data_IF_834234513760
#
_entry.id   IF_834234513760
#
_cell.length_a   1.000
_cell.length_b   1.000
_cell.length_c   1.000
_cell.angle_alpha   90.00
_cell.angle_beta   90.00
_cell.angle_gamma   90.00
#
_symmetry.space_group_name_H-M   'P 1'
#
loop_
_entity.id
_entity.type
_entity.pdbx_description
1 polymer ?
#
# COMPACT_ATOMS: atom_id res chain seq x y z
N UNK A 1 -7.38 54.06 26.24
CA UNK A 1 -7.09 52.44 25.77
C UNK A 1 -6.98 51.59 27.18
N UNK A 2 -7.78 50.62 26.92
CA UNK A 2 -7.96 49.75 28.07
C UNK A 2 -6.90 48.27 28.11
N UNK A 3 -5.92 47.95 28.18
CA UNK A 3 -5.80 46.37 27.89
C UNK A 3 -5.89 45.51 28.18
N UNK A 4 -6.61 44.89 27.08
CA UNK A 4 -7.19 43.63 27.22
C UNK A 4 -5.91 42.76 27.00
N UNK A 5 -5.59 42.05 28.35
CA UNK A 5 -4.77 41.17 28.10
C UNK A 5 -4.88 39.80 29.14
N UNK A 6 -4.83 38.92 27.96
CA UNK A 6 -5.49 36.96 28.14
C UNK A 6 -5.90 36.71 28.78
N UNK A 7 -7.11 36.51 27.82
CA UNK A 7 -8.13 36.09 28.37
C UNK A 7 -8.53 34.79 28.08
N UNK A 8 -7.58 33.64 28.63
CA UNK A 8 -7.55 32.25 28.42
C UNK A 8 -8.61 31.45 28.49
N UNK A 9 -9.46 30.68 27.66
CA UNK A 9 -10.62 30.10 27.87
C UNK A 9 -9.61 28.33 27.92
N UNK A 10 -10.28 27.19 28.67
CA UNK A 10 -10.22 25.87 28.91
C UNK A 10 -11.46 25.08 27.86
N UNK A 11 -11.23 23.68 27.68
CA UNK A 11 -12.29 23.22 26.50
C UNK A 11 -12.55 22.04 27.53
N UNK A 12 -13.94 22.09 27.57
CA UNK A 12 -14.76 20.95 28.27
C UNK A 12 -14.91 19.92 27.24
N UNK A 13 -15.35 18.71 27.74
CA UNK A 13 -15.60 17.95 26.84
C UNK A 13 -16.94 16.93 27.66
N UNK A 14 -17.62 16.51 27.16
CA UNK A 14 -19.24 15.68 27.48
C UNK A 14 -18.76 14.77 26.57
N UNK A 15 -18.97 13.40 27.36
CA UNK A 15 -19.31 12.31 26.61
C UNK A 15 -20.79 12.12 26.37
N UNK A 16 -21.70 11.64 25.38
CA UNK A 16 -22.76 11.60 25.26
C UNK A 16 -23.52 10.33 25.46
N UNK A 17 -22.53 9.49 25.11
CA UNK A 17 -22.89 7.96 26.10
C UNK A 17 -22.79 7.09 27.13
N UNK A 18 -21.83 8.54 27.94
CA UNK A 18 -21.54 8.17 29.71
C UNK A 18 -22.03 8.79 30.25
N UNK A 19 -22.62 10.24 29.75
CA UNK A 19 -22.47 11.22 30.15
C UNK A 19 -21.60 12.08 31.34
N UNK A 20 -20.10 11.38 30.94
CA UNK A 20 -19.11 11.86 31.52
C UNK A 20 -18.67 13.44 31.21
N UNK A 21 -18.23 14.34 32.37
CA UNK A 21 -17.70 15.64 31.98
C UNK A 21 -16.43 15.51 32.55
N UNK A 22 -15.91 15.91 31.30
CA UNK A 22 -13.49 16.01 31.97
C UNK A 22 -13.83 17.38 30.68
N UNK A 23 -12.59 18.04 31.36
CA UNK A 23 -11.36 19.02 30.69
C UNK A 23 -10.29 17.97 29.31
N UNK A 24 -10.48 19.07 28.99
CA UNK A 24 -9.68 18.21 27.82
C UNK A 24 -7.94 18.44 27.87
N UNK A 25 -7.27 17.82 28.08
CA UNK A 25 -5.94 18.07 28.03
C UNK A 25 -4.91 18.17 26.50
N UNK A 26 -5.81 17.39 25.66
CA UNK A 26 -5.17 16.92 24.53
C UNK A 26 -5.90 16.02 23.98
N UNK A 27 -5.18 15.16 22.69
CA UNK A 27 -6.15 14.29 21.88
C UNK A 27 -4.84 13.03 22.59
N UNK A 28 -5.89 11.49 22.68
CA UNK A 28 -4.72 10.67 22.58
C UNK A 28 -4.54 10.38 21.11
N UNK A 29 -3.77 9.10 21.06
CA UNK A 29 -3.31 8.21 19.75
C UNK A 29 -4.11 7.72 18.69
N UNK A 30 -5.65 7.56 19.49
CA UNK A 30 -6.88 7.35 18.55
C UNK A 30 -7.69 8.38 18.81
N UNK A 31 -7.57 9.21 17.76
CA UNK A 31 -8.07 10.47 18.11
C UNK A 31 -9.19 11.04 18.90
N UNK A 32 -9.44 10.47 20.22
CA UNK A 32 -10.19 10.55 21.08
C UNK A 32 -10.01 12.16 22.31
N UNK A 33 -10.91 12.70 22.97
CA UNK A 33 -10.17 13.82 23.31
C UNK A 33 -9.30 13.07 24.96
N UNK A 34 -8.23 13.68 25.03
CA UNK A 34 -7.46 13.47 26.60
C UNK A 34 -7.98 14.02 27.47
N UNK A 35 -9.16 12.96 28.42
CA UNK A 35 -10.00 13.55 29.16
C UNK A 35 -9.26 13.55 30.76
N UNK A 36 -9.19 15.21 31.61
CA UNK A 36 -8.44 15.14 32.67
C UNK A 36 -9.52 15.54 33.91
N UNK A 37 -9.35 15.00 35.06
CA UNK A 37 -10.27 15.38 35.87
C UNK A 37 -10.18 16.92 36.27
N UNK A 38 -11.09 17.66 36.38
CA UNK A 38 -11.32 18.83 36.40
C UNK A 38 -11.19 19.20 37.68
N UNK A 39 -9.72 19.17 38.66
CA UNK A 39 -9.92 19.54 39.82
C UNK A 39 -8.39 20.83 39.74
N UNK A 40 -8.19 21.83 40.48
CA UNK A 40 -7.03 22.92 40.54
C UNK A 40 -6.06 22.18 40.71
N UNK A 41 -5.40 21.28 41.20
CA UNK A 41 -4.20 19.81 40.76
C UNK A 41 -4.12 19.86 39.40
N UNK A 42 -4.92 19.54 38.65
CA UNK A 42 -4.63 19.64 37.47
C UNK A 42 -4.55 20.65 36.42
N UNK A 43 -5.03 21.96 36.99
CA UNK A 43 -5.18 22.97 36.03
C UNK A 43 -3.58 23.50 35.02
N UNK A 44 -2.90 22.71 35.59
CA UNK A 44 -1.59 22.75 34.64
C UNK A 44 -1.64 22.11 33.47
N UNK A 45 -2.09 21.07 33.23
CA UNK A 45 -2.91 19.59 32.34
C UNK A 45 -3.60 19.97 31.25
N UNK A 46 -4.81 21.54 31.29
CA UNK A 46 -5.37 21.71 30.69
C UNK A 46 -5.30 22.48 29.59
N UNK A 47 -5.72 22.11 28.38
CA UNK A 47 -5.19 22.51 27.19
C UNK A 47 -6.04 23.91 26.93
N UNK A 48 -5.49 25.39 27.55
CA UNK A 48 -5.78 26.68 27.35
C UNK A 48 -5.66 26.62 25.98
N UNK A 49 -6.71 27.62 25.40
CA UNK A 49 -6.46 28.88 24.21
C UNK A 49 -7.24 29.86 24.40
N UNK A 50 -6.47 30.76 23.59
CA UNK A 50 -6.69 32.29 23.62
C UNK A 50 -8.03 32.21 22.51
N UNK A 51 -9.13 33.10 22.66
CA UNK A 51 -10.29 33.23 21.55
C UNK A 51 -10.14 33.17 20.34
N UNK A 52 -8.72 33.57 19.71
CA UNK A 52 -8.59 34.13 18.37
C UNK A 52 -7.17 33.01 18.31
N UNK A 53 -6.83 32.26 19.02
CA UNK A 53 -5.67 30.79 18.66
C UNK A 53 -5.76 29.73 18.33
N UNK A 54 -4.89 29.74 17.07
CA UNK A 54 -4.41 28.22 16.41
C UNK A 54 -4.90 26.97 17.01
N UNK A 55 -4.38 26.52 18.69
CA UNK A 55 -4.18 25.80 19.19
C UNK A 55 -5.87 25.47 19.58
N UNK A 56 -6.95 25.79 18.91
CA UNK A 56 -8.47 25.13 19.04
C UNK A 56 -8.92 24.81 17.66
N UNK A 57 -8.26 25.47 16.41
CA UNK A 57 -8.43 24.88 15.37
C UNK A 57 -7.63 23.45 14.96
N UNK A 58 -6.23 23.57 15.50
CA UNK A 58 -5.60 22.55 15.25
C UNK A 58 -5.89 21.01 16.32
N UNK A 59 -6.69 21.61 17.43
CA UNK A 59 -7.41 20.33 18.17
C UNK A 59 -8.20 19.73 17.17
N UNK A 60 -9.61 20.95 16.60
CA UNK A 60 -10.41 20.33 15.89
C UNK A 60 -10.16 19.82 14.28
N UNK A 61 -9.03 20.03 13.94
CA UNK A 61 -8.94 19.69 12.76
C UNK A 61 -8.50 18.13 13.03
N UNK A 62 -7.72 17.93 14.23
CA UNK A 62 -6.92 16.24 14.57
C UNK A 62 -8.12 15.84 15.12
N UNK A 63 -8.75 16.14 15.62
CA UNK A 63 -10.01 15.51 16.46
C UNK A 63 -11.39 14.80 15.49
N UNK A 64 -11.41 15.90 13.99
CA UNK A 64 -12.72 15.17 12.87
C UNK A 64 -12.01 14.01 12.19
N UNK A 65 -10.36 14.67 11.99
CA UNK A 65 -9.77 13.43 11.35
C UNK A 65 -9.46 12.28 11.85
N UNK A 66 -9.10 11.88 12.98
CA UNK A 66 -8.51 10.70 13.91
C UNK A 66 -9.84 9.95 14.73
N UNK A 67 -10.94 11.12 15.28
CA UNK A 67 -11.97 10.12 15.94
C UNK A 67 -12.72 9.47 15.05
N UNK A 68 -13.20 8.40 15.23
CA UNK A 68 -13.98 7.44 15.09
C UNK A 68 -15.60 7.69 14.81
N UNK A 69 -15.97 8.57 15.92
CA UNK A 69 -17.00 8.87 16.23
C UNK A 69 -17.24 10.75 17.01
N UNK A 70 -16.98 11.61 15.96
CA UNK A 70 -16.91 12.68 16.59
C UNK A 70 -17.69 13.25 17.39
N UNK A 71 -19.26 12.99 16.65
CA UNK A 71 -20.45 13.77 17.33
C UNK A 71 -21.00 13.01 17.99
N UNK A 72 -20.07 12.19 19.18
CA UNK A 72 -20.36 11.28 20.54
C UNK A 72 -20.32 12.61 21.36
N UNK A 73 -18.98 13.69 20.84
CA UNK A 73 -18.72 14.83 21.83
C UNK A 73 -19.37 16.08 22.50
N UNK A 74 -19.63 16.31 23.09
CA UNK A 74 -20.29 17.74 22.84
C UNK A 74 -18.98 18.44 23.61
N UNK A 75 -18.65 19.76 23.18
CA UNK A 75 -18.11 20.97 23.46
C UNK A 75 -18.36 21.94 23.66
N UNK A 76 -17.44 21.86 25.06
CA UNK A 76 -17.90 23.73 25.90
C UNK A 76 -16.59 24.39 26.00
N UNK A 77 -16.76 25.58 26.09
CA UNK A 77 -15.89 26.69 26.55
C UNK A 77 -16.10 27.56 27.71
N UNK A 78 -15.22 27.38 28.64
CA UNK A 78 -15.48 28.24 30.17
C UNK A 78 -13.92 29.20 30.07
N UNK A 79 -14.17 30.21 30.72
CA UNK A 79 -12.82 30.74 31.29
C UNK A 79 -12.01 30.49 32.15
N UNK A 80 -10.48 30.21 31.50
CA UNK A 80 -9.57 29.82 32.64
C UNK A 80 -9.70 30.17 33.96
N UNK A 81 -9.52 31.17 34.37
CA UNK A 81 -9.77 31.68 36.14
C UNK A 81 -11.01 31.38 36.14
N UNK A 82 -12.06 31.25 35.30
CA UNK A 82 -13.46 30.63 36.14
C UNK A 82 -14.15 29.21 36.08
N UNK A 83 -12.97 28.44 35.56
CA UNK A 83 -12.94 26.91 35.07
C UNK A 83 -13.22 26.20 36.62
N UNK A 84 -13.01 26.43 37.90
CA UNK A 84 -13.29 25.63 39.19
C UNK A 84 -14.53 25.80 39.33
N UNK A 85 -14.95 26.87 39.27
CA UNK A 85 -16.01 27.40 39.99
C UNK A 85 -17.38 27.16 38.78
N UNK A 86 -17.20 27.50 37.17
CA UNK A 86 -18.61 27.24 36.27
C UNK A 86 -18.20 26.10 35.57
N UNK A 87 -17.11 24.91 36.24
CA UNK A 87 -17.43 23.88 35.80
C UNK A 87 -18.30 22.93 36.70
N UNK A 88 -18.15 23.34 37.77
CA UNK A 88 -19.71 22.39 38.80
C UNK A 88 -21.13 22.93 38.61
N UNK A 89 -21.30 24.35 38.45
CA UNK A 89 -22.49 24.36 37.56
C UNK A 89 -22.61 24.13 36.37
N UNK A 90 -21.44 24.07 34.79
CA UNK A 90 -21.36 23.16 33.60
C UNK A 90 -22.11 21.88 33.51
N UNK A 91 -21.52 21.16 34.72
CA UNK A 91 -21.60 19.63 35.11
C UNK A 91 -22.84 19.59 35.23
N UNK A 92 -24.09 20.21 35.69
CA UNK A 92 -25.71 20.03 36.82
C UNK A 92 -26.14 20.61 35.56
N UNK A 93 -25.98 21.71 34.45
CA UNK A 93 -26.27 21.74 33.41
C UNK A 93 -26.58 20.91 32.15
N UNK A 94 -24.99 20.44 32.13
CA UNK A 94 -24.98 19.12 31.37
C UNK A 94 -25.08 17.53 31.66
N UNK A 95 -26.32 17.52 32.82
CA UNK A 95 -27.19 16.60 32.95
C UNK A 95 -28.18 16.50 32.13
N UNK A 96 -28.79 17.74 31.42
CA UNK A 96 -30.30 17.96 30.93
C UNK A 96 -29.48 19.25 29.82
N UNK A 97 -29.11 18.53 28.85
CA UNK A 97 -28.38 19.80 28.00
C UNK A 97 -29.51 20.28 26.88
N UNK A 98 -30.62 19.54 26.66
CA UNK A 98 -31.90 19.92 25.97
C UNK A 98 -32.69 20.92 26.91
N UNK A 99 -33.19 20.30 28.25
CA UNK A 99 -33.63 21.08 29.13
C UNK A 99 -32.93 22.84 29.33
N UNK A 100 -31.39 23.21 29.52
CA UNK A 100 -30.65 24.36 29.80
C UNK A 100 -30.26 24.95 28.34
N UNK A 101 -30.85 24.22 27.00
CA UNK A 101 -29.90 24.47 26.14
C UNK A 101 -29.75 26.47 25.80
N UNK A 102 -30.51 27.16 26.24
CA UNK A 102 -30.19 28.42 26.24
C UNK A 102 -29.48 28.99 27.41
N UNK A 103 -29.19 28.45 28.27
CA UNK A 103 -28.21 28.58 29.17
C UNK A 103 -26.45 28.20 28.57
N UNK A 104 -26.71 27.15 28.20
CA UNK A 104 -25.39 26.74 27.67
C UNK A 104 -25.03 26.96 26.26
N UNK A 105 -26.12 27.53 25.31
CA UNK A 105 -25.83 28.16 23.89
C UNK A 105 -24.21 29.48 24.26
N UNK A 106 -24.07 29.87 25.33
CA UNK A 106 -23.03 30.81 25.27
C UNK A 106 -21.60 30.36 25.34
N UNK A 107 -21.50 29.20 25.66
CA UNK A 107 -20.77 28.02 26.23
C UNK A 107 -20.44 26.93 25.18
N UNK A 108 -21.34 26.82 24.26
CA UNK A 108 -21.46 25.63 23.18
C UNK A 108 -20.37 26.05 22.24
N UNK A 109 -19.33 25.31 21.80
CA UNK A 109 -18.24 25.55 20.65
C UNK A 109 -18.93 24.94 19.23
N UNK A 110 -19.15 25.46 18.70
CA UNK A 110 -19.42 24.91 17.32
C UNK A 110 -18.58 24.70 16.65
N UNK A 111 -18.83 23.45 16.12
CA UNK A 111 -17.63 22.68 15.62
C UNK A 111 -18.25 22.23 14.22
N UNK A 112 -19.29 22.61 13.84
CA UNK A 112 -19.95 22.87 12.75
C UNK A 112 -19.07 22.95 11.26
N UNK A 113 -18.39 24.27 11.60
CA UNK A 113 -17.46 25.30 10.39
C UNK A 113 -16.03 23.60 10.29
N UNK A 114 -15.42 23.55 11.44
CA UNK A 114 -14.23 22.37 11.55
C UNK A 114 -14.76 20.91 11.13
N UNK A 115 -15.83 20.48 11.34
CA UNK A 115 -16.42 19.22 10.51
C UNK A 115 -16.11 19.54 8.94
N UNK A 116 -17.44 20.33 8.73
CA UNK A 116 -17.18 20.62 7.27
C UNK A 116 -16.10 21.16 6.19
N UNK A 117 -15.13 21.70 7.14
CA UNK A 117 -13.60 22.12 6.74
C UNK A 117 -12.81 20.70 6.59
N UNK A 118 -13.15 20.17 7.37
CA UNK A 118 -11.86 18.50 7.34
C UNK A 118 -12.97 17.50 6.48
N UNK A 119 -14.51 17.62 6.79
CA UNK A 119 -15.00 17.02 5.62
C UNK A 119 -14.56 17.62 3.93
N UNK A 120 -14.71 18.68 3.52
CA UNK A 120 -14.28 19.01 2.73
C UNK A 120 -12.51 19.13 2.10
N UNK A 121 -11.51 19.37 3.54
CA UNK A 121 -10.14 19.04 3.26
C UNK A 121 -10.02 17.00 3.13
N UNK A 122 -11.29 16.44 3.32
CA UNK A 122 -10.94 15.09 3.13
C UNK A 122 -11.40 14.68 1.70
N UNK A 123 -12.70 15.08 1.03
CA UNK A 123 -13.21 15.60 -0.07
C UNK A 123 -12.03 16.18 -1.14
N UNK A 124 -11.39 17.32 -0.75
CA UNK A 124 -10.26 17.85 -1.46
C UNK A 124 -9.05 17.55 -1.71
N UNK A 125 -8.95 16.52 -0.68
CA UNK A 125 -7.37 15.68 -0.73
C UNK A 125 -8.01 14.23 -1.50
N UNK A 126 -9.56 14.13 -1.97
CA UNK A 126 -9.52 12.75 -2.63
C UNK A 126 -9.54 13.89 -4.25
N UNK A 127 -9.66 15.15 -4.38
CA UNK A 127 -9.14 15.59 -5.82
C UNK A 127 -7.99 16.55 -5.80
N UNK A 128 -7.20 16.93 -5.25
CA UNK A 128 -5.81 17.96 -5.69
C UNK A 128 -5.06 17.71 -4.51
N UNK A 129 -3.50 17.77 -4.85
CA UNK A 129 -1.85 17.90 -4.26
C UNK A 129 -1.68 16.25 -4.05
N UNK A 130 -0.81 15.99 -5.31
CA UNK A 130 0.62 15.34 -5.26
C UNK A 130 1.40 16.07 -4.32
N UNK A 131 2.62 15.34 -4.25
CA UNK A 131 3.46 14.80 -4.80
C UNK A 131 4.09 13.68 -3.90
N UNK A 132 4.58 12.36 -3.43
CA UNK A 132 5.07 11.37 -4.67
C UNK A 132 4.67 10.13 -3.98
N UNK A 133 3.23 9.91 -2.96
CA UNK A 133 2.96 8.45 -2.17
C UNK A 133 1.26 8.49 -2.90
N UNK A 134 0.95 8.88 -3.75
CA UNK A 134 -0.74 8.87 -3.76
C UNK A 134 -0.69 7.88 -5.41
N UNK A 135 -0.10 7.12 -5.64
CA UNK A 135 -0.16 6.47 -7.42
C UNK A 135 -0.51 4.91 -6.66
N UNK A 136 0.23 4.32 -5.37
CA UNK A 136 0.06 3.38 -4.85
C UNK A 136 -1.17 2.78 -4.63
N UNK A 137 -2.74 3.77 -3.61
CA UNK A 137 -3.56 3.78 -3.41
C UNK A 137 -4.81 2.91 -3.96
N UNK A 138 -4.48 3.70 -5.73
CA UNK A 138 -5.28 3.45 -7.01
C UNK A 138 -5.29 2.37 -7.42
N UNK A 139 -4.46 1.69 -7.60
CA UNK A 139 -4.11 0.73 -8.08
C UNK A 139 -5.04 -0.26 -7.32
N UNK A 140 -4.62 -0.33 -5.37
CA UNK A 140 -5.07 -1.25 -4.61
C UNK A 140 -6.46 -1.43 -4.91
N UNK A 141 -7.63 -0.19 -5.19
CA UNK A 141 -8.91 -0.38 -5.11
C UNK A 141 -9.96 -0.50 -6.31
N UNK A 142 -8.91 -0.80 -7.33
CA UNK A 142 -9.01 -1.34 -8.60
C UNK A 142 -8.53 -2.64 -8.93
N UNK A 143 -7.75 -3.33 -8.15
CA UNK A 143 -7.29 -4.44 -8.01
C UNK A 143 -8.78 -5.20 -7.27
N UNK A 144 -9.71 -5.03 -6.80
CA UNK A 144 -10.64 -5.35 -5.76
C UNK A 144 -11.86 -6.09 -6.43
N UNK A 145 -11.93 -5.58 -7.50
CA UNK A 145 -12.96 -5.97 -8.81
C UNK A 145 -13.00 -7.36 -9.17
N UNK A 146 -11.82 -7.71 -9.23
CA UNK A 146 -10.37 -8.99 -9.62
C UNK A 146 -10.81 -10.27 -9.83
N UNK A 147 -11.71 -10.77 -8.70
CA UNK A 147 -11.63 -11.90 -8.19
C UNK A 147 -13.37 -12.18 -8.97
N UNK A 148 -14.25 -11.92 -8.79
CA UNK A 148 -15.79 -12.05 -9.15
C UNK A 148 -16.23 -12.43 -10.30
N UNK A 149 -15.38 -12.02 -11.45
CA UNK A 149 -15.87 -12.37 -12.90
C UNK A 149 -15.14 -13.66 -13.22
N UNK A 150 -13.55 -13.75 -12.32
CA UNK A 150 -12.75 -14.74 -12.71
C UNK A 150 -13.21 -16.13 -12.27
N UNK A 151 -13.90 -16.12 -10.83
CA UNK A 151 -14.29 -17.34 -10.11
C UNK A 151 -14.89 -18.24 -10.65
N UNK A 152 -16.61 -17.15 -11.39
CA UNK A 152 -17.47 -17.95 -12.22
C UNK A 152 -17.08 -18.81 -13.56
N UNK A 153 -15.39 -18.43 -13.86
CA UNK A 153 -15.25 -19.11 -14.88
C UNK A 153 -14.76 -21.02 -14.47
N UNK A 154 -14.54 -20.86 -13.25
CA UNK A 154 -14.47 -22.01 -13.12
C UNK A 154 -14.70 -23.57 -13.46
N UNK A 155 -15.80 -23.41 -14.15
CA UNK A 155 -16.47 -24.66 -15.42
C UNK A 155 -16.57 -23.78 -17.09
N UNK A 156 -16.13 -22.66 -17.29
CA UNK A 156 -15.61 -22.08 -19.07
C UNK A 156 -14.06 -22.18 -19.17
N UNK A 157 -13.57 -22.68 -19.73
CA UNK A 157 -12.45 -22.63 -19.88
C UNK A 157 -11.93 -21.42 -20.94
N UNK A 158 -10.20 -20.84 -20.61
CA UNK A 158 -9.91 -19.48 -20.85
C UNK A 158 -10.62 -19.02 -22.33
N UNK A 159 -10.94 -17.61 -22.03
CA UNK A 159 -10.82 -17.02 -22.54
C UNK A 159 -10.64 -15.73 -23.18
N UNK A 160 -9.77 -15.41 -23.89
CA UNK A 160 -9.36 -14.19 -24.07
C UNK A 160 -10.01 -12.92 -24.29
N UNK A 161 -9.93 -11.44 -23.96
CA UNK A 161 -10.96 -10.64 -23.94
C UNK A 161 -11.21 -10.02 -25.35
N UNK A 162 -12.55 -9.55 -25.49
CA UNK A 162 -12.70 -9.48 -26.99
C UNK A 162 -12.39 -8.25 -27.34
N UNK A 163 -11.53 -7.91 -27.87
CA UNK A 163 -11.24 -6.54 -28.66
C UNK A 163 -12.18 -5.79 -29.21
N UNK A 164 -13.44 -6.26 -29.29
CA UNK A 164 -14.76 -5.33 -29.79
C UNK A 164 -15.21 -4.57 -28.59
N UNK A 165 -15.00 -5.17 -27.99
CA UNK A 165 -15.61 -4.55 -26.40
C UNK A 165 -14.83 -3.87 -25.99
N UNK A 166 -13.56 -3.08 -26.36
CA UNK A 166 -12.88 -1.86 -25.59
C UNK A 166 -13.04 -0.71 -26.61
N UNK A 167 -13.48 0.24 -25.87
CA UNK A 167 -13.63 1.66 -25.97
C UNK A 167 -12.46 2.32 -26.32
N UNK A 168 -11.64 2.17 -27.75
CA UNK A 168 -10.36 2.85 -27.79
C UNK A 168 -10.54 4.32 -27.88
N UNK A 169 -11.83 5.13 -28.20
CA UNK A 169 -11.49 6.70 -27.88
C UNK A 169 -11.75 7.16 -26.75
N UNK A 170 -12.48 6.45 -25.94
CA UNK A 170 -12.21 6.89 -24.84
C UNK A 170 -10.72 6.55 -24.03
N UNK A 171 -10.31 5.44 -23.93
CA UNK A 171 -9.26 5.13 -23.68
C UNK A 171 -7.72 6.59 -23.82
N UNK A 172 -7.88 6.27 -25.90
CA UNK A 172 -7.10 7.65 -26.34
C UNK A 172 -7.45 9.14 -25.60
N UNK A 173 -8.64 9.32 -25.42
CA UNK A 173 -9.30 10.59 -24.60
C UNK A 173 -8.56 10.84 -23.09
N UNK A 174 -9.39 9.62 -22.03
CA UNK A 174 -9.10 9.52 -21.08
C UNK A 174 -7.20 9.48 -20.63
N UNK A 175 -6.70 8.68 -21.37
CA UNK A 175 -4.72 8.23 -20.81
C UNK A 175 -4.17 8.40 -21.94
N UNK A 176 -4.20 8.70 -23.45
CA UNK A 176 -3.58 9.26 -24.35
C UNK A 176 -2.96 7.75 -25.34
N UNK A 177 -3.80 6.69 -24.75
CA UNK A 177 -3.20 5.36 -25.58
C UNK A 177 -4.10 5.05 -26.73
N UNK A 178 -3.31 5.13 -27.49
CA UNK A 178 -3.65 4.52 -28.92
C UNK A 178 -3.32 2.78 -28.51
N UNK A 179 -4.33 2.49 -30.13
CA UNK A 179 -4.55 1.14 -29.94
C UNK A 179 -3.59 0.53 -30.78
N UNK A 180 -2.74 0.92 -32.04
CA UNK A 180 -1.56 0.99 -32.87
C UNK A 180 -0.51 0.62 -32.23
N UNK A 181 -0.47 1.61 -31.20
CA UNK A 181 1.21 1.68 -30.83
C UNK A 181 0.91 0.60 -29.80
N UNK A 182 0.45 0.13 -28.79
CA UNK A 182 -0.08 -1.34 -28.31
C UNK A 182 0.21 -2.52 -29.13
N UNK A 183 -0.41 -2.56 -30.40
CA UNK A 183 -0.36 -2.97 -31.11
C UNK A 183 1.07 -4.03 -31.88
N UNK A 184 1.70 -2.40 -32.30
CA UNK A 184 3.05 -2.57 -32.78
C UNK A 184 4.30 -3.12 -31.60
N UNK A 185 3.51 -2.52 -30.67
CA UNK A 185 4.92 -2.99 -29.28
C UNK A 185 4.39 -4.59 -28.94
N UNK A 186 3.26 -4.86 -29.35
CA UNK A 186 2.62 -6.34 -29.21
C UNK A 186 2.50 -6.87 -27.83
N UNK A 187 2.15 -5.57 -27.18
CA UNK A 187 1.58 -5.50 -26.11
C UNK A 187 0.00 -5.52 -25.85
N UNK A 188 -0.83 -5.19 -27.02
CA UNK A 188 -1.84 -5.31 -26.88
C UNK A 188 -2.42 -6.79 -26.90
N UNK A 189 -1.72 -7.72 -27.83
CA UNK A 189 -1.88 -9.27 -27.31
C UNK A 189 -1.61 -9.54 -25.73
N UNK A 190 -0.82 -8.88 -25.27
CA UNK A 190 -0.58 -9.97 -24.09
C UNK A 190 -1.63 -9.30 -23.36
N UNK A 191 -2.10 -8.08 -23.09
CA UNK A 191 -3.53 -7.31 -22.27
C UNK A 191 -4.53 -7.80 -22.57
N UNK A 192 -4.95 -8.23 -24.03
CA UNK A 192 -6.55 -9.44 -24.41
C UNK A 192 -6.38 -10.36 -23.36
N UNK A 193 -4.86 -11.37 -23.54
CA UNK A 193 -4.70 -12.06 -22.33
C UNK A 193 -4.30 -12.15 -21.19
N UNK A 194 -5.06 -10.90 -20.87
CA UNK A 194 -5.33 -10.82 -19.16
C UNK A 194 -3.38 -10.33 -18.50
N UNK A 195 -2.73 -10.23 -19.40
CA UNK A 195 -1.15 -9.61 -19.36
C UNK A 195 -1.13 -8.13 -19.08
N UNK A 196 0.16 -7.22 -18.87
CA UNK A 196 0.59 -6.35 -18.28
C UNK A 196 1.25 -5.84 -19.75
N UNK A 197 1.00 -5.13 -20.21
CA UNK A 197 2.00 -4.19 -21.27
C UNK A 197 3.27 -3.88 -20.99
N UNK A 198 4.08 -3.73 -21.47
CA UNK A 198 5.33 -3.40 -21.10
C UNK A 198 5.23 -1.57 -20.60
N UNK A 199 6.36 -0.62 -19.87
CA UNK A 199 6.09 0.61 -19.71
C UNK A 199 5.28 1.69 -21.00
N UNK A 200 4.46 2.29 -20.96
CA UNK A 200 4.04 3.00 -22.09
C UNK A 200 3.93 4.58 -21.44
N UNK A 201 4.17 5.42 -21.78
CA UNK A 201 3.70 6.67 -21.41
C UNK A 201 1.84 6.81 -21.86
N UNK A 202 1.67 7.23 -20.58
CA UNK A 202 0.10 7.65 -20.73
C UNK A 202 -0.36 9.67 -19.88
N UNK A 203 -0.96 9.70 -20.99
CA UNK A 203 -1.37 11.57 -20.58
C UNK A 203 -2.89 11.34 -19.55
N UNK A 204 -3.00 11.23 -18.63
CA UNK A 204 -3.78 11.03 -17.51
C UNK A 204 -4.33 12.74 -17.36
N UNK A 205 -5.83 13.08 -17.60
CA UNK A 205 -6.33 14.19 -17.45
C UNK A 205 -6.69 14.41 -15.87
N UNK A 206 -6.05 15.26 -14.84
CA UNK A 206 -7.05 15.54 -13.54
C UNK A 206 -7.10 16.82 -13.14
N UNK A 207 -8.20 17.00 -12.72
CA UNK A 207 -8.92 18.68 -12.27
C UNK A 207 -8.37 19.63 -13.51
N UNK A 208 -8.32 19.06 -15.49
CA UNK A 208 -8.16 19.93 -16.07
C UNK A 208 -6.87 19.99 -16.95
N UNK A 209 -6.34 19.62 -16.15
CA UNK A 209 -4.30 19.36 -16.41
C UNK A 209 -4.36 17.82 -16.99
N UNK A 210 -3.07 18.06 -17.58
CA UNK A 210 -2.86 16.96 -18.21
C UNK A 210 -1.57 16.39 -18.06
N UNK A 211 -0.83 15.44 -17.27
CA UNK A 211 0.33 14.81 -16.69
C UNK A 211 0.63 13.85 -17.71
N UNK A 212 2.14 13.67 -17.72
CA UNK A 212 2.65 12.65 -18.89
C UNK A 212 3.51 11.48 -17.77
N UNK A 213 2.93 10.53 -17.46
CA UNK A 213 3.68 9.76 -16.78
C UNK A 213 4.01 7.85 -17.40
N UNK A 214 4.78 7.20 -16.76
CA UNK A 214 4.97 5.80 -17.31
C UNK A 214 4.27 5.33 -16.38
N UNK A 215 3.35 3.97 -17.17
CA UNK A 215 2.73 2.70 -16.48
C UNK A 215 2.88 1.77 -17.54
N UNK A 216 2.70 0.75 -16.99
CA UNK A 216 1.96 -0.70 -17.35
C UNK A 216 0.52 -0.55 -17.44
N UNK A 217 0.05 -1.31 -18.51
CA UNK A 217 -1.49 -1.33 -18.68
C UNK A 217 -1.76 -2.82 -18.98
N UNK A 218 -2.92 -3.05 -18.22
CA UNK A 218 -4.19 -4.34 -18.19
C UNK A 218 -5.21 -3.62 -18.67
N UNK A 219 -5.88 -4.98 -19.02
CA UNK A 219 -6.85 -5.06 -19.31
C UNK A 219 -8.16 -5.98 -18.15
N UNK A 220 -9.18 -5.01 -17.96
CA UNK A 220 -10.06 -5.80 -17.24
C UNK A 220 -11.19 -5.61 -17.55
N UNK A 221 -11.96 -7.06 -17.17
CA UNK A 221 -13.76 -6.90 -17.07
C UNK A 221 -14.31 -6.83 -15.63
N UNK A 222 -15.56 -6.28 -16.16
CA UNK A 222 -15.89 -5.53 -14.76
C UNK A 222 -17.02 -7.05 -14.87
N UNK A 223 -18.10 -7.16 -13.67
CA UNK A 223 -18.94 -8.30 -13.31
C UNK A 223 -20.17 -8.01 -14.76
N UNK A 224 -20.42 -6.92 -15.32
CA UNK A 224 -20.95 -7.00 -16.37
C UNK A 224 -20.38 -7.03 -17.76
N UNK A 225 -19.09 -7.45 -17.79
CA UNK A 225 -18.80 -7.94 -18.96
C UNK A 225 -17.89 -6.84 -20.07
N UNK A 226 -17.87 -5.47 -19.62
CA UNK A 226 -17.56 -4.32 -19.65
C UNK A 226 -15.70 -4.27 -19.87
N UNK A 227 -15.02 -3.69 -20.77
CA UNK A 227 -13.59 -3.94 -20.43
C UNK A 227 -13.28 -2.44 -20.33
N UNK A 228 -12.35 -2.36 -19.10
CA UNK A 228 -11.62 -1.17 -18.93
C UNK A 228 -10.32 -1.38 -18.86
N UNK A 229 -9.46 0.08 -18.82
CA UNK A 229 -8.14 -0.18 -18.85
C UNK A 229 -7.50 0.22 -17.41
N UNK A 230 -6.83 -0.27 -17.12
CA UNK A 230 -6.01 -0.30 -16.03
C UNK A 230 -4.67 0.32 -15.56
N UNK A 231 -4.19 1.73 -15.34
CA UNK A 231 -2.85 1.53 -15.55
C UNK A 231 -2.12 1.71 -14.18
N UNK A 232 -0.87 0.65 -14.03
CA UNK A 232 -0.36 0.71 -12.82
C UNK A 232 1.16 0.95 -13.24
N UNK A 233 1.25 2.65 -12.68
CA UNK A 233 2.10 3.35 -12.35
C UNK A 233 3.72 2.83 -11.32
N UNK A 234 4.48 3.28 -12.05
CA UNK A 234 5.90 3.50 -11.05
C UNK A 234 5.98 3.85 -9.63
N UNK A 235 5.84 3.18 -8.79
CA UNK A 235 6.34 3.28 -7.62
C UNK A 235 7.49 3.61 -7.34
N UNK A 236 8.10 4.53 -5.97
CA UNK A 236 9.37 5.22 -5.29
C UNK A 236 9.87 3.55 -4.65
N UNK A 237 8.63 2.90 -3.92
CA UNK A 237 9.18 2.50 -2.47
C UNK A 237 8.06 1.19 -2.61
N UNK A 238 8.43 0.38 -2.13
CA UNK A 238 8.05 -1.12 -2.12
C UNK A 238 7.37 -1.10 -0.52
N UNK A 239 5.89 -0.98 -0.29
CA UNK A 239 4.86 -1.37 0.92
C UNK A 239 4.77 -2.61 1.35
N UNK A 240 6.00 -3.08 1.76
CA UNK A 240 6.40 -4.49 2.43
C UNK A 240 5.81 -4.82 3.44
N UNK A 241 4.95 -3.95 4.26
CA UNK A 241 4.33 -3.86 5.77
C UNK A 241 3.11 -5.22 5.45
N UNK A 242 2.02 -4.97 4.33
CA UNK A 242 0.70 -5.86 4.37
C UNK A 242 0.22 -5.36 2.77
N UNK A 243 -0.23 -6.81 2.43
CA UNK A 243 -1.10 -6.60 0.98
C UNK A 243 -2.19 -7.25 1.46
N UNK A 244 -3.37 -6.98 0.97
CA UNK A 244 -4.48 -7.48 1.10
C UNK A 244 -4.85 -7.98 2.14
N UNK A 245 -4.88 -7.42 3.64
CA UNK A 245 -4.63 -7.71 4.77
C UNK A 245 -3.73 -8.63 5.34
N UNK A 246 -3.20 -9.59 4.72
CA UNK A 246 -2.25 -10.50 4.76
C UNK A 246 -0.90 -9.73 5.15
N UNK A 247 -0.54 -9.57 6.70
CA UNK A 247 0.80 -9.08 7.20
C UNK A 247 1.93 -10.01 6.83
N UNK A 248 3.24 -9.09 6.41
CA UNK A 248 4.44 -9.88 5.90
C UNK A 248 5.14 -10.42 6.57
N UNK A 249 5.65 -11.35 6.87
CA UNK A 249 6.82 -11.38 7.90
C UNK A 249 8.10 -10.99 8.03
N UNK A 250 9.21 -10.86 8.69
CA UNK A 250 10.33 -10.76 8.24
C UNK A 250 11.01 -11.66 7.29
N UNK A 251 10.61 -12.67 6.89
CA UNK A 251 11.46 -13.83 6.03
C UNK A 251 10.74 -13.05 4.65
N UNK A 252 9.17 -13.31 4.33
CA UNK A 252 8.70 -12.66 3.58
C UNK A 252 9.33 -11.48 3.20
N UNK A 253 9.55 -10.47 3.56
CA UNK A 253 9.99 -8.92 3.01
C UNK A 253 11.39 -9.14 2.92
N UNK A 254 12.19 -10.14 3.28
CA UNK A 254 13.72 -10.65 2.79
C UNK A 254 13.18 -10.98 1.40
N UNK A 255 12.89 -11.87 1.86
CA UNK A 255 12.11 -12.92 -0.34
C UNK A 255 11.64 -11.86 -1.65
N UNK A 256 10.98 -11.13 -0.67
CA UNK A 256 10.52 -10.25 -1.57
C UNK A 256 11.69 -9.35 -2.14
N UNK A 257 12.16 -8.71 -1.35
CA UNK A 257 13.36 -7.42 -1.47
C UNK A 257 14.91 -9.00 -2.18
N UNK A 258 15.26 -9.53 -1.82
CA UNK A 258 16.09 -10.64 -3.04
C UNK A 258 15.77 -11.03 -3.81
N UNK A 259 14.14 -11.42 -4.42
CA UNK A 259 14.08 -12.03 -5.58
C UNK A 259 12.89 -11.60 -6.03
N UNK A 260 12.19 -10.70 -5.29
CA UNK A 260 10.87 -9.74 -6.14
C UNK A 260 9.68 -11.34 -5.64
N UNK A 261 10.19 -12.16 -5.64
CA UNK A 261 9.26 -13.22 -4.53
C UNK A 261 8.76 -13.75 -3.31
N UNK A 262 7.52 -13.80 -2.99
CA UNK A 262 7.27 -13.71 -1.50
C UNK A 262 8.15 -15.26 -1.08
N UNK A 263 8.10 -16.18 -2.02
CA UNK A 263 9.11 -17.37 -1.95
C UNK A 263 7.88 -18.42 -1.12
N UNK A 264 6.46 -17.95 -0.81
CA UNK A 264 5.90 -18.91 -0.21
C UNK A 264 4.38 -18.59 -0.99
N UNK A 265 3.30 -19.75 -1.13
CA UNK A 265 1.94 -19.48 -1.48
C UNK A 265 1.19 -18.90 0.21
N UNK A 266 0.72 -18.04 -0.19
CA UNK A 266 -0.38 -17.66 1.34
C UNK A 266 -1.85 -17.56 1.08
N UNK A 267 -2.78 -17.14 1.84
CA UNK A 267 -4.05 -17.11 2.12
C UNK A 267 -4.50 -15.90 2.12
N UNK A 268 -4.86 -15.31 0.54
CA UNK A 268 -5.47 -14.10 0.44
C UNK A 268 -6.99 -13.69 0.62
N UNK A 269 -7.29 -12.85 1.59
CA UNK A 269 -8.50 -12.56 1.16
C UNK A 269 -9.01 -12.03 0.14
N UNK A 270 -10.26 -12.15 -0.59
CA UNK A 270 -10.91 -11.31 -1.79
C UNK A 270 -11.62 -10.89 -0.87
N UNK A 271 -11.62 -9.19 -0.94
CA UNK A 271 -12.59 -8.09 -0.17
C UNK A 271 -14.31 -7.95 -0.87
N UNK A 272 -14.45 -8.43 -1.67
CA UNK A 272 -15.35 -8.30 -2.59
C UNK A 272 -16.28 -9.63 -2.28
N UNK A 273 -15.82 -10.64 -2.45
CA UNK A 273 -16.79 -11.95 -1.76
C UNK A 273 -16.20 -12.85 -0.35
N UNK A 274 -15.20 -12.19 0.48
CA UNK A 274 -14.96 -12.64 1.78
C UNK A 274 -14.21 -14.17 1.05
N UNK A 275 -14.14 -14.42 -0.02
CA UNK A 275 -13.18 -16.05 -0.24
C UNK A 275 -11.74 -15.77 0.03
N UNK A 276 -11.43 -16.84 0.72
CA UNK A 276 -9.81 -17.09 1.00
C UNK A 276 -9.36 -17.63 0.13
N UNK A 277 -8.35 -17.50 -0.92
CA UNK A 277 -7.77 -17.79 -2.17
C UNK A 277 -5.92 -17.85 -1.94
N UNK A 278 -5.44 -19.47 -2.39
CA UNK A 278 -4.21 -19.53 -1.98
C UNK A 278 -3.59 -19.08 -3.33
N UNK A 279 -3.01 -18.06 -2.73
CA UNK A 279 -2.04 -17.24 -3.89
C UNK A 279 -0.69 -17.18 -4.17
N UNK A 280 0.03 -16.86 -4.81
CA UNK A 280 1.34 -17.04 -5.02
C UNK A 280 1.51 -14.73 -5.27
N UNK A 281 2.08 -14.23 -4.00
CA UNK A 281 2.62 -12.87 -4.06
C UNK A 281 4.05 -12.53 -4.84
N UNK A 282 4.35 -11.36 -5.75
CA UNK A 282 5.58 -10.91 -6.18
C UNK A 282 5.35 -9.32 -6.47
N UNK A 283 6.36 -8.86 -6.49
CA UNK A 283 6.91 -7.12 -6.65
C UNK A 283 7.11 -7.16 -8.66
N UNK A 284 5.91 -6.76 -9.25
CA UNK A 284 5.90 -6.37 -10.25
C UNK A 284 7.47 -5.55 -10.47
N UNK A 285 8.41 -5.93 -11.22
CA UNK A 285 10.00 -5.21 -11.30
C UNK A 285 9.80 -4.21 -12.54
N UNK A 286 9.30 -3.61 -12.58
CA UNK A 286 8.70 -2.04 -13.78
C UNK A 286 7.90 -0.89 -13.20
N UNK A 287 7.41 -1.07 -11.82
CA UNK A 287 6.29 -0.42 -11.40
C UNK A 287 6.38 -0.40 -9.92
N UNK A 288 6.95 -1.49 -9.27
CA UNK A 288 7.16 -1.94 -7.97
C UNK A 288 6.03 -2.34 -7.34
N UNK A 289 5.01 -2.69 -7.45
CA UNK A 289 3.88 -3.03 -7.31
C UNK A 289 3.44 -3.96 -6.93
N UNK A 290 3.39 -4.88 -5.47
CA UNK A 290 2.52 -6.07 -5.18
C UNK A 290 1.69 -6.42 -6.32
N UNK A 291 1.66 -7.87 -6.36
CA UNK A 291 0.64 -8.36 -7.06
C UNK A 291 0.24 -9.79 -6.59
N UNK A 292 -0.68 -10.65 -6.59
CA UNK A 292 -1.19 -11.44 -6.85
C UNK A 292 -1.57 -12.35 -7.66
N UNK A 293 -1.73 -13.83 -7.89
CA UNK A 293 -2.16 -14.83 -8.92
C UNK A 293 -2.75 -15.76 -7.90
N UNK A 294 -3.71 -16.23 -8.31
CA UNK A 294 -4.57 -17.39 -7.52
C UNK A 294 -3.67 -18.58 -8.01
N UNK A 295 -3.25 -19.75 -6.79
CA UNK A 295 -1.96 -20.64 -7.40
C UNK A 295 -2.87 -21.66 -8.15
N UNK A 296 -4.25 -21.71 -8.22
CA UNK A 296 -4.79 -22.54 -9.28
C UNK A 296 -4.58 -21.66 -10.88
N UNK A 297 -4.39 -20.47 -10.90
CA UNK A 297 -3.68 -19.93 -12.29
C UNK A 297 -2.53 -19.94 -12.84
N UNK A 298 -1.67 -20.95 -11.72
CA UNK A 298 -0.39 -20.45 -12.19
C UNK A 298 -0.03 -22.02 -12.82
N UNK A 299 0.35 -22.24 -14.16
CA UNK A 299 1.05 -23.56 -14.71
C UNK A 299 2.59 -23.82 -14.17
N UNK A 300 2.60 -24.71 -13.75
CA UNK A 300 4.42 -25.29 -13.64
C UNK A 300 5.00 -25.75 -14.41
N UNK A 301 5.51 -25.62 -15.86
CA UNK A 301 5.80 -26.56 -16.68
C UNK A 301 6.68 -28.10 -16.52
N UNK A 302 6.86 -28.68 -16.80
CA UNK A 302 7.24 -30.41 -16.57
C UNK A 302 8.90 -30.17 -17.53
N UNK A 303 9.21 -29.04 -18.58
CA UNK A 303 10.01 -28.75 -18.88
C UNK A 303 10.80 -27.19 -19.13
N UNK A 304 11.32 -26.31 -18.72
CA UNK A 304 11.90 -25.61 -19.39
C UNK A 304 13.12 -25.23 -20.62
N UNK A 305 13.01 -25.03 -21.45
CA UNK A 305 13.81 -25.74 -23.08
C UNK A 305 13.81 -26.90 -23.27
N UNK A 306 15.13 -27.60 -23.09
CA UNK A 306 15.75 -28.60 -23.21
C UNK A 306 15.43 -29.69 -21.78
N UNK A 307 15.47 -28.94 -20.62
CA UNK A 307 15.56 -29.03 -19.28
C UNK A 307 14.36 -29.43 -18.43
N UNK A 308 14.54 -30.77 -17.90
CA UNK A 308 13.68 -31.56 -17.33
C UNK A 308 13.33 -30.81 -16.04
N UNK A 309 11.97 -30.36 -15.40
CA UNK A 309 11.86 -30.24 -14.13
C UNK A 309 11.80 -31.47 -13.17
N UNK A 310 11.88 -31.58 -12.19
CA UNK A 310 11.58 -33.01 -11.76
C UNK A 310 10.34 -32.71 -10.66
N UNK A 311 9.77 -33.58 -10.26
CA UNK A 311 8.51 -33.95 -9.92
C UNK A 311 9.08 -33.03 -8.66
N UNK A 312 9.61 -33.04 -7.69
CA UNK A 312 10.17 -32.30 -6.37
C UNK A 312 10.23 -31.01 -6.68
N UNK A 313 10.92 -30.68 -8.01
CA UNK A 313 11.29 -29.06 -8.32
C UNK A 313 9.82 -28.63 -8.63
N UNK A 314 9.12 -29.09 -8.94
CA UNK A 314 7.08 -28.80 -9.26
C UNK A 314 6.52 -28.63 -8.36
N UNK A 315 6.97 -29.59 -7.36
CA UNK A 315 6.43 -29.26 -5.85
C UNK A 315 6.87 -28.22 -4.94
N UNK A 316 8.16 -28.32 -4.97
CA UNK A 316 8.91 -26.81 -4.37
C UNK A 316 8.32 -25.61 -4.66
N UNK A 317 8.13 -25.53 -6.42
CA UNK A 317 7.71 -24.32 -7.37
C UNK A 317 6.21 -24.48 -6.95
N UNK A 318 5.03 -25.43 -6.81
CA UNK A 318 3.84 -25.29 -6.29
C UNK A 318 4.08 -24.48 -4.99
N UNK A 319 4.40 -24.84 -4.13
CA UNK A 319 4.68 -24.24 -2.84
C UNK A 319 5.50 -22.67 -2.87
N UNK A 320 5.40 -22.22 -3.77
CA UNK A 320 6.21 -21.07 -3.80
C UNK A 320 7.68 -20.77 -3.75
N UNK A 321 8.22 -22.10 -3.35
CA UNK A 321 9.99 -22.26 -2.81
C UNK A 321 10.46 -21.78 -4.57
N UNK A 322 12.18 -21.47 -3.74
CA UNK A 322 12.87 -21.37 -5.26
C UNK A 322 13.47 -23.04 -5.69
N UNK A 323 13.81 -23.29 -6.55
CA UNK A 323 14.97 -24.20 -7.31
C UNK A 323 15.99 -23.78 -7.14
N UNK A 324 17.28 -23.59 -6.32
CA UNK A 324 18.63 -22.75 -6.44
C UNK A 324 19.33 -23.40 -7.71
N UNK A 325 19.79 -22.88 -8.13
CA UNK A 325 21.17 -23.15 -8.99
C UNK A 325 20.90 -24.63 -9.63
N UNK A 326 19.92 -24.60 -10.75
CA UNK A 326 19.67 -25.09 -11.66
C UNK A 326 19.96 -24.83 -13.11
N UNK A 327 20.19 -26.25 -13.65
CA UNK A 327 21.54 -26.13 -14.69
C UNK A 327 20.17 -26.02 -15.71
N UNK A 328 20.55 -24.71 -16.58
CA UNK A 328 19.18 -24.84 -17.66
C UNK A 328 19.74 -25.05 -19.15
N UNK A 329 19.17 -26.13 -19.91
CA UNK A 329 19.78 -25.64 -21.04
C UNK A 329 18.51 -25.31 -22.86
N UNK A 330 19.15 -23.95 -22.97
CA UNK A 330 17.83 -23.42 -24.19
C UNK A 330 17.38 -24.42 -24.99
N UNK A 331 16.35 -24.15 -25.59
CA UNK A 331 16.42 -24.86 -26.88
C UNK A 331 17.67 -24.71 -28.30
N UNK A 332 18.05 -23.22 -28.31
CA UNK A 332 19.56 -22.94 -28.63
C UNK A 332 20.87 -23.88 -28.08
N UNK A 333 20.94 -24.72 -27.66
CA UNK A 333 21.48 -25.42 -26.69
C UNK A 333 22.66 -24.43 -25.51
N UNK A 334 22.33 -23.38 -25.81
CA UNK A 334 23.12 -22.75 -24.44
C UNK A 334 22.84 -22.73 -23.16
N UNK A 335 23.49 -22.91 -22.37
CA UNK A 335 23.48 -23.92 -20.88
C UNK A 335 23.89 -22.79 -19.85
N UNK A 336 22.98 -22.74 -18.64
CA UNK A 336 23.55 -21.57 -17.45
C UNK A 336 22.79 -22.28 -16.27
N UNK A 337 23.22 -21.81 -14.98
CA UNK A 337 22.70 -22.29 -13.69
C UNK A 337 22.38 -20.73 -13.74
N UNK A 338 20.79 -21.04 -12.90
CA UNK A 338 20.05 -19.91 -12.34
C UNK A 338 18.75 -20.74 -11.06
N UNK A 339 18.33 -19.52 -10.31
CA UNK A 339 17.20 -20.14 -9.81
C UNK A 339 15.84 -20.02 -10.23
N UNK A 340 15.31 -20.78 -10.08
CA UNK A 340 13.63 -20.94 -10.97
C UNK A 340 12.81 -20.42 -9.48
N UNK A 341 12.08 -19.82 -9.90
CA UNK A 341 10.72 -19.66 -9.11
C UNK A 341 9.74 -19.18 -9.77
N UNK A 342 8.45 -18.98 -9.18
CA UNK A 342 7.04 -19.00 -9.48
C UNK A 342 7.05 -17.08 -9.51
N UNK A 343 6.61 -16.53 -10.45
CA UNK A 343 6.28 -15.35 -10.18
C UNK A 343 4.73 -14.75 -10.83
N UNK A 344 4.13 -13.56 -10.32
CA UNK A 344 2.87 -13.03 -11.08
C UNK A 344 3.20 -12.88 -12.24
N UNK A 345 4.03 -12.24 -12.67
CA UNK A 345 3.65 -11.15 -14.17
C UNK A 345 4.02 -12.15 -15.57
N UNK A 346 5.00 -13.16 -14.96
CA UNK A 346 5.09 -14.60 -15.72
C UNK A 346 3.67 -15.35 -15.87
N UNK A 347 3.09 -15.36 -14.92
CA UNK A 347 1.94 -16.02 -14.73
C UNK A 347 2.73 -17.68 -14.62
N UNK A 348 3.67 -17.97 -14.16
CA UNK A 348 4.51 -19.19 -14.53
C UNK A 348 5.79 -19.08 -14.28
N UNK A 349 7.05 -20.06 -13.90
CA UNK A 349 8.15 -19.80 -13.71
C UNK A 349 9.20 -19.09 -14.21
N UNK A 350 9.51 -18.29 -13.36
CA UNK A 350 10.72 -17.08 -14.05
C UNK A 350 12.15 -17.41 -13.75
N UNK A 351 13.18 -17.52 -14.33
CA UNK A 351 14.80 -17.31 -14.08
C UNK A 351 14.82 -15.89 -13.47
N UNK A 352 14.78 -16.19 -12.00
CA UNK A 352 15.28 -15.37 -10.57
C UNK A 352 16.65 -14.48 -11.21
N UNK A 353 16.69 -12.80 -11.46
CA UNK A 353 17.28 -11.86 -11.90
C UNK A 353 18.70 -12.11 -10.97
N UNK A 354 19.61 -12.15 -11.84
CA UNK A 354 21.08 -12.01 -11.02
C UNK A 354 21.23 -12.74 -10.27
N UNK A 355 20.53 -14.15 -10.49
CA UNK A 355 21.24 -15.83 -9.92
C UNK A 355 22.09 -16.52 -11.34
N UNK A 356 21.35 -16.17 -12.36
CA UNK A 356 22.12 -16.63 -13.90
C UNK A 356 23.90 -16.74 -13.76
N UNK A 357 24.34 -17.63 -13.92
CA UNK A 357 25.76 -18.17 -13.95
C UNK A 357 26.21 -18.65 -15.12
N UNK A 358 27.18 -18.81 -15.40
CA UNK A 358 28.26 -19.73 -16.82
C UNK A 358 28.31 -21.31 -15.74
N UNK A 359 28.34 -22.52 -16.26
CA UNK A 359 28.25 -23.44 -15.72
C UNK A 359 29.66 -23.73 -15.00
N UNK A 360 30.77 -22.96 -15.57
CA UNK A 360 32.08 -23.29 -15.14
C UNK A 360 32.05 -22.22 -14.27
N UNK A 361 31.64 -21.54 -13.46
CA UNK A 361 31.65 -20.12 -12.55
C UNK A 361 30.90 -21.31 -11.56
N UNK A 362 29.74 -21.81 -11.74
CA UNK A 362 29.05 -22.38 -10.91
C UNK A 362 30.29 -23.37 -9.95
N UNK A 363 30.98 -24.27 -10.30
CA UNK A 363 31.72 -25.52 -10.32
C UNK A 363 32.95 -24.95 -9.71
N UNK A 364 33.31 -23.85 -10.08
CA UNK A 364 34.56 -22.77 -9.19
C UNK A 364 33.86 -22.05 -7.71
N UNK A 365 33.19 -22.36 -7.76
CA UNK A 365 32.30 -21.70 -6.39
C UNK A 365 31.56 -23.00 -5.28
N UNK A 366 31.20 -24.29 -6.11
CA UNK A 366 31.07 -25.38 -4.88
C UNK A 366 32.55 -26.03 -4.64
N UNK A 367 33.68 -25.98 -5.51
CA UNK A 367 35.29 -26.55 -5.40
C UNK A 367 35.51 -25.37 -4.19
N UNK A 368 35.01 -23.96 -4.13
CA UNK A 368 35.74 -23.32 -3.03
C UNK A 368 35.03 -23.44 -1.49
N UNK A 369 33.62 -24.18 -1.38
CA UNK A 369 33.20 -24.33 -0.10
C UNK A 369 33.53 -25.43 0.47
N UNK A 370 34.09 -26.25 -0.50
CA UNK A 370 35.24 -27.82 0.63
C UNK A 370 36.53 -27.66 0.92
N UNK A 371 36.90 -26.64 0.67
CA UNK A 371 38.61 -26.27 1.32
C UNK A 371 38.20 -25.44 2.32
N UNK A 372 37.70 -25.34 3.14
CA UNK A 372 37.71 -24.64 4.96
C UNK A 372 38.44 -25.89 5.73
N UNK A 373 39.84 -26.41 5.63
CA UNK A 373 40.54 -27.12 6.27
C UNK A 373 42.22 -27.58 5.80
N UNK A 374 42.90 -26.48 5.63
CA UNK A 374 44.62 -26.73 6.12
C UNK A 374 45.04 -25.35 5.70
N UNK A 375 45.98 -25.16 6.78
CA UNK A 375 47.45 -23.98 6.56
C UNK A 375 47.14 -22.75 6.69
N UNK A 376 47.55 -21.99 7.70
CA UNK A 376 48.13 -20.42 7.31
C UNK A 376 49.79 -20.60 7.13
N UNK A 377 50.29 -19.69 5.94
CA UNK A 377 50.87 -19.00 6.15
C UNK A 377 51.68 -18.18 5.37
N UNK A 378 52.12 -16.85 5.64
CA UNK A 378 51.70 -15.59 5.93
C UNK A 378 52.31 -14.73 3.97
N UNK A 379 51.79 -13.68 3.21
CA UNK A 379 52.12 -13.01 2.02
C UNK A 379 51.18 -12.22 2.12
N UNK A 380 51.10 -10.40 2.16
CA UNK A 380 50.59 -9.58 2.12
C UNK A 380 49.99 -9.38 0.48
N UNK A 381 49.12 -9.03 0.48
CA UNK A 381 48.38 -7.98 -0.31
C UNK A 381 47.64 -7.89 0.02
N UNK A 382 47.21 -6.11 0.97
CA UNK A 382 46.40 -4.90 1.36
C UNK A 382 45.78 -4.79 0.32
N UNK A 383 44.39 -5.57 -0.76
CA UNK A 383 43.44 -4.77 -1.31
C UNK A 383 42.38 -5.74 -1.88
N UNK A 384 42.26 -6.73 -0.78
CA UNK A 384 41.12 -7.58 -1.04
C UNK A 384 40.21 -7.99 0.48
N UNK A 385 39.91 -7.15 1.25
CA UNK A 385 38.49 -7.01 2.19
C UNK A 385 37.71 -5.76 2.08
N UNK A 386 37.08 -5.97 0.90
CA UNK A 386 35.69 -5.55 0.81
C UNK A 386 34.70 -5.68 -0.54
N UNK A 387 34.83 -6.98 -0.83
CA UNK A 387 33.88 -7.76 -1.82
C UNK A 387 33.11 -8.23 -0.33
N UNK A 388 32.59 -7.98 0.34
CA UNK A 388 30.67 -8.34 0.73
C UNK A 388 30.35 -8.49 -0.42
N UNK A 389 29.99 -10.04 -0.45
CA UNK A 389 29.04 -10.49 -1.38
C UNK A 389 28.25 -9.78 -2.06
N UNK A 390 28.30 -9.48 -3.53
CA UNK A 390 27.80 -8.50 -4.17
C UNK A 390 26.59 -8.93 -4.09
N UNK A 391 25.07 -8.75 -3.51
CA UNK A 391 23.94 -9.10 -2.93
C UNK A 391 23.31 -9.25 -4.33
N UNK A 392 22.79 -10.20 -4.48
CA UNK A 392 21.85 -10.16 -5.85
C UNK A 392 20.75 -9.66 -5.97
N UNK A 393 20.69 -8.04 -5.45
CA UNK A 393 19.53 -7.06 -4.97
C UNK A 393 19.45 -7.02 -6.96
N UNK A 394 17.76 -7.09 -7.31
CA UNK A 394 17.52 -6.21 -8.19
C UNK A 394 16.90 -5.19 -8.51
N UNK A 395 17.38 -4.56 -6.46
CA UNK A 395 16.63 -3.04 -6.63
C UNK A 395 18.27 -2.16 -6.24
N UNK A 396 17.71 -1.24 -6.04
CA UNK A 396 19.28 -0.07 -4.89
C UNK A 396 18.56 0.42 -4.03
N UNK A 397 19.76 0.84 -3.35
CA UNK A 397 19.51 1.33 -1.83
C UNK A 397 18.15 1.69 -1.44
N UNK A 398 17.86 3.04 -2.50
CA UNK A 398 16.90 3.74 -2.17
C UNK A 398 15.62 2.76 -2.95
N UNK A 399 15.18 1.71 -2.80
CA UNK A 399 14.11 0.88 -3.46
C UNK A 399 13.78 0.70 -5.13
N UNK A 400 14.68 1.75 -5.68
CA UNK A 400 14.37 1.52 -7.05
C UNK A 400 14.97 0.78 -7.70
N UNK A 401 14.53 0.18 -9.13
CA UNK A 401 14.48 -1.24 -9.68
C UNK A 401 16.10 -1.08 -10.41
N UNK A 402 16.68 -1.93 -10.96
CA UNK A 402 18.35 -2.25 -11.56
C UNK A 402 17.94 -2.55 -13.20
N UNK A 403 18.64 -1.51 -13.81
CA UNK A 403 18.30 -1.98 -15.23
C UNK A 403 18.86 -3.44 -15.65
#
# INVERSE_FOLDING_TARGET
MAKKKDEKDVLVVRDEKTGEISVVAGLNADGTPKRTPAKAENAQSFLQFDRHGDVLDNFFKNFFRQCKEPSRFGFYRIAADQAENLLEVMKQLLKDPEANKELLAPHKVDTSDYEKKVQEEMAAQQTEKQEPQKQENMEQRKEQQQDKSEQMQGKRGYQPIDESKINWQELEDRWGVKRDNLEKSGDLTKMLNYGKSDLVKVKPTFGGESFELDARLSFKKDGEGNISLVPHFIRKEQKLDEYKEHKFSDNDRKNLRETGNLGRVVDIVDRETGEIIPSYISIDRKTNEITDIPASRVRIPERIGKTEITTQERDMLRAGLPVRDKLIERNDGRKFVTTLQVNVEQRGVEFVPGTGKSPRTAQTQETKGDTSKSQAQGGENAAQTKKEQRRNTWTNEDGSIRP
#
